data_IF_956114753472
#
_entry.id   IF_956114753472
#
_cell.length_a   1.000
_cell.length_b   1.000
_cell.length_c   1.000
_cell.angle_alpha   90.00
_cell.angle_beta   90.00
_cell.angle_gamma   90.00
#
_symmetry.space_group_name_H-M   'P 1'
#
loop_
_entity.id
_entity.type
_entity.pdbx_description
1 polymer ?
#
# COMPACT_ATOMS: atom_id res chain seq x y z
N UNK A 1 -23.82 28.08 12.04
CA UNK A 1 -24.90 27.95 11.88
C UNK A 1 -25.30 27.22 10.68
N UNK A 2 -24.35 26.59 9.83
CA UNK A 2 -24.58 25.30 8.75
C UNK A 2 -25.08 23.87 9.11
N UNK A 3 -24.51 23.66 10.08
CA UNK A 3 -24.81 22.68 11.02
C UNK A 3 -26.44 22.23 10.95
N UNK A 4 -26.99 22.90 11.14
CA UNK A 4 -28.66 23.26 11.58
C UNK A 4 -29.27 22.57 10.15
N UNK A 5 -28.46 22.48 8.31
CA UNK A 5 -29.23 22.21 7.64
C UNK A 5 -29.17 21.10 6.84
N UNK A 6 -28.47 20.10 7.75
CA UNK A 6 -28.42 18.55 7.39
C UNK A 6 -26.63 18.66 6.98
N UNK A 7 -26.01 19.60 6.47
CA UNK A 7 -24.83 20.07 5.80
C UNK A 7 -24.02 19.37 7.12
N UNK A 8 -23.21 18.34 7.26
CA UNK A 8 -22.47 17.53 8.14
C UNK A 8 -20.94 18.96 8.04
N UNK A 9 -20.51 19.48 9.18
CA UNK A 9 -19.32 20.32 9.38
C UNK A 9 -18.51 19.87 8.15
N UNK A 10 -17.83 21.23 8.15
CA UNK A 10 -16.48 21.09 7.89
C UNK A 10 -15.55 20.20 8.30
N UNK A 11 -15.33 20.44 9.38
CA UNK A 11 -14.74 19.71 10.42
C UNK A 11 -15.08 18.08 9.99
N UNK A 12 -16.55 17.80 10.16
CA UNK A 12 -16.89 16.63 10.08
C UNK A 12 -16.33 15.56 8.67
N UNK A 13 -16.50 16.49 7.69
CA UNK A 13 -16.22 16.05 6.29
C UNK A 13 -14.59 15.85 6.59
N UNK A 14 -13.79 16.63 6.67
CA UNK A 14 -12.38 16.44 6.93
C UNK A 14 -12.21 15.64 8.23
N UNK A 15 -12.68 15.07 8.79
CA UNK A 15 -12.66 14.19 10.10
C UNK A 15 -12.64 12.42 9.40
N UNK A 16 -13.74 12.51 8.31
CA UNK A 16 -14.25 11.35 7.55
C UNK A 16 -12.97 11.31 6.38
N UNK A 17 -13.00 12.13 6.21
CA UNK A 17 -11.95 12.10 4.86
C UNK A 17 -10.49 11.70 5.63
N UNK A 18 -10.06 12.30 6.27
CA UNK A 18 -9.09 11.58 6.77
C UNK A 18 -8.97 10.16 7.32
N UNK A 19 -9.74 9.61 7.80
CA UNK A 19 -10.41 8.60 8.22
C UNK A 19 -10.19 7.36 6.91
N UNK A 20 -10.88 7.41 6.00
CA UNK A 20 -10.95 7.12 5.00
C UNK A 20 -9.55 6.46 3.98
N UNK A 21 -8.60 7.69 4.11
CA UNK A 21 -7.62 7.79 3.82
C UNK A 21 -6.82 6.85 4.10
N UNK A 22 -6.61 6.81 5.75
CA UNK A 22 -5.81 5.97 6.44
C UNK A 22 -6.48 4.97 6.61
N UNK A 23 -7.64 4.15 6.03
CA UNK A 23 -8.40 3.07 5.84
C UNK A 23 -7.81 2.77 4.23
N UNK A 24 -7.98 3.39 3.18
CA UNK A 24 -7.29 3.38 2.35
C UNK A 24 -5.81 3.00 1.98
N UNK A 25 -5.10 3.54 3.08
CA UNK A 25 -3.50 3.13 2.67
C UNK A 25 -3.45 1.78 3.72
N UNK A 26 -4.38 1.50 4.40
CA UNK A 26 -3.75 -0.11 4.91
C UNK A 26 -4.67 -0.90 4.21
N UNK A 27 -5.34 -0.34 3.71
CA UNK A 27 -5.67 -2.06 2.60
C UNK A 27 -4.74 -2.16 1.41
N UNK A 28 -4.37 -0.42 0.67
CA UNK A 28 -3.24 -0.85 -0.10
C UNK A 28 -2.06 -1.84 0.46
N UNK A 29 -1.29 -1.66 1.71
CA UNK A 29 -0.97 -2.39 2.43
C UNK A 29 -0.57 -3.58 2.78
N UNK A 30 -1.95 -4.24 3.34
CA UNK A 30 -2.10 -4.99 3.56
C UNK A 30 -2.23 -6.03 2.17
N UNK A 31 -2.60 -5.58 0.91
CA UNK A 31 -2.83 -5.82 -0.51
C UNK A 31 -1.27 -6.43 -0.94
N UNK A 32 -0.31 -5.25 -1.23
CA UNK A 32 1.06 -5.51 -1.27
C UNK A 32 1.14 -6.76 -0.34
N UNK A 33 1.11 -7.03 0.65
CA UNK A 33 2.00 -7.70 1.64
C UNK A 33 1.82 -9.23 1.16
N UNK A 34 -0.12 -9.23 0.81
CA UNK A 34 -0.48 -10.60 0.26
C UNK A 34 0.40 -11.04 -1.19
N UNK A 35 0.84 -9.52 -2.11
CA UNK A 35 1.03 -10.24 -3.43
C UNK A 35 2.69 -10.70 -3.13
N UNK A 36 3.36 -9.72 -1.92
CA UNK A 36 4.54 -10.11 -1.59
C UNK A 36 4.59 -11.47 -1.10
N UNK A 37 4.00 -12.53 -0.60
CA UNK A 37 3.91 -13.64 0.20
C UNK A 37 4.04 -14.79 -0.51
N UNK A 38 3.02 -14.31 -1.46
CA UNK A 38 2.68 -15.02 -3.10
C UNK A 38 4.56 -15.57 -3.85
N UNK A 39 4.78 -13.84 -4.45
CA UNK A 39 6.10 -14.17 -5.04
C UNK A 39 7.15 -14.37 -4.27
N UNK A 40 7.32 -14.36 -2.98
CA UNK A 40 8.18 -14.72 -1.79
C UNK A 40 7.89 -16.37 -2.01
N UNK A 41 6.59 -16.93 -1.70
CA UNK A 41 6.93 -18.48 -1.70
C UNK A 41 7.28 -19.46 -3.48
N UNK A 42 6.62 -18.42 -4.36
CA UNK A 42 6.83 -19.02 -5.69
C UNK A 42 7.93 -18.61 -6.65
N UNK A 43 8.53 -17.41 -6.57
CA UNK A 43 9.69 -17.28 -7.26
C UNK A 43 11.03 -16.99 -6.39
N UNK A 44 11.00 -17.39 -5.40
CA UNK A 44 12.01 -17.42 -4.75
C UNK A 44 12.76 -15.98 -4.15
N UNK A 45 11.80 -14.89 -3.94
CA UNK A 45 11.56 -13.32 -3.67
C UNK A 45 12.00 -13.49 -2.14
N UNK A 46 12.39 -12.06 -1.84
CA UNK A 46 12.37 -11.67 -0.45
C UNK A 46 12.27 -10.76 -0.30
N UNK A 47 10.82 -10.55 -0.23
CA UNK A 47 10.15 -8.59 -0.14
C UNK A 47 9.83 -8.80 1.16
N UNK A 48 9.97 -7.60 2.14
CA UNK A 48 9.88 -7.50 3.33
C UNK A 48 8.38 -7.50 3.45
N UNK A 49 7.17 -8.00 4.69
CA UNK A 49 6.51 -7.55 4.65
C UNK A 49 5.98 -5.95 5.50
N UNK A 50 5.44 -5.16 5.31
CA UNK A 50 5.07 -3.74 5.69
C UNK A 50 4.04 -4.02 6.63
N UNK A 51 4.21 -2.69 7.17
CA UNK A 51 2.88 -1.96 8.11
C UNK A 51 2.69 -0.84 8.25
N UNK A 52 1.09 -0.09 8.00
CA UNK A 52 1.38 1.43 8.49
C UNK A 52 1.58 1.31 9.73
N UNK A 53 2.22 2.69 9.99
CA UNK A 53 2.89 2.81 11.22
C UNK A 53 2.03 4.26 11.33
N UNK A 54 1.36 4.13 12.64
CA UNK A 54 0.19 4.94 13.26
C UNK A 54 0.86 6.52 13.53
N UNK A 55 2.29 6.41 13.96
CA UNK A 55 3.16 7.62 14.29
C UNK A 55 3.67 8.06 12.82
N UNK A 56 3.11 7.56 11.86
CA UNK A 56 3.56 8.32 10.66
C UNK A 56 2.40 9.18 10.20
N UNK A 57 2.58 10.23 8.75
CA UNK A 57 1.32 10.64 8.45
C UNK A 57 0.85 9.58 7.16
N UNK A 58 -0.11 10.21 6.76
CA UNK A 58 -0.53 9.62 5.13
C UNK A 58 0.27 9.50 4.17
N UNK A 59 1.17 10.67 4.15
CA UNK A 59 1.97 10.85 3.22
C UNK A 59 3.62 10.16 3.28
N UNK A 60 3.97 10.08 4.44
CA UNK A 60 5.35 9.03 4.99
C UNK A 60 4.89 7.56 4.54
N UNK A 61 3.16 6.93 5.47
CA UNK A 61 3.11 5.74 5.02
C UNK A 61 2.87 5.48 3.68
N UNK A 62 2.79 6.31 2.43
CA UNK A 62 2.49 6.14 1.14
C UNK A 62 3.72 6.22 0.47
N UNK A 63 4.92 7.01 1.41
CA UNK A 63 6.31 6.66 0.42
C UNK A 63 6.73 5.67 1.03
N UNK A 64 6.50 4.80 1.73
CA UNK A 64 7.42 3.80 2.18
C UNK A 64 6.78 2.69 1.26
N UNK A 65 5.15 2.56 0.96
CA UNK A 65 4.54 1.65 0.07
C UNK A 65 5.10 2.00 -1.54
N UNK A 66 5.38 3.10 -1.86
CA UNK A 66 5.53 3.18 -3.05
C UNK A 66 7.15 3.19 -3.62
N UNK A 67 8.30 2.75 -1.85
CA UNK A 67 9.12 2.78 -2.34
C UNK A 67 9.90 1.04 -2.76
N UNK A 68 8.92 0.45 -1.37
CA UNK A 68 8.54 -1.19 -1.78
C UNK A 68 8.01 -1.46 -3.28
N UNK A 69 7.05 -0.72 -3.89
CA UNK A 69 6.53 -1.28 -4.95
C UNK A 69 7.74 -0.86 -6.03
N UNK A 70 8.40 0.01 -5.94
CA UNK A 70 9.47 -0.08 -6.81
C UNK A 70 10.35 -0.92 -6.66
N UNK A 71 10.80 -1.30 -5.44
CA UNK A 71 11.99 -2.29 -5.23
C UNK A 71 11.26 -3.69 -5.80
N UNK A 72 10.14 -3.84 -5.83
CA UNK A 72 9.37 -5.14 -6.45
C UNK A 72 9.09 -5.12 -8.28
N UNK A 73 9.20 -4.04 -8.64
CA UNK A 73 9.30 -3.57 -9.96
C UNK A 73 10.41 -4.40 -10.43
N UNK A 74 11.53 -3.66 -9.84
CA UNK A 74 13.13 -3.89 -10.23
C UNK A 74 13.23 -5.19 -10.14
N UNK A 75 13.21 -6.36 -8.50
CA UNK A 75 13.33 -7.16 -8.88
C UNK A 75 12.62 -8.28 -9.47
N UNK A 76 11.07 -7.81 -9.52
CA UNK A 76 10.17 -8.67 -10.70
C UNK A 76 10.84 -8.92 -12.48
N UNK A 77 11.53 -7.38 -13.05
CA UNK A 77 12.54 -7.25 -13.62
C UNK A 77 13.40 -7.93 -13.96
N UNK A 78 14.17 -8.43 -12.95
CA UNK A 78 14.87 -9.54 -13.23
C UNK A 78 14.45 -11.00 -13.42
N UNK A 79 13.65 -11.04 -12.31
CA UNK A 79 12.91 -12.82 -12.25
C UNK A 79 12.13 -13.41 -13.25
N UNK A 80 11.83 -12.04 -14.54
CA UNK A 80 10.84 -12.01 -15.24
C UNK A 80 12.03 -13.16 -16.31
N UNK A 81 12.79 -12.59 -16.47
CA UNK A 81 14.09 -13.46 -17.40
C UNK A 81 13.93 -14.33 -17.04
N UNK A 82 14.59 -14.72 -15.38
CA UNK A 82 14.52 -16.24 -14.96
C UNK A 82 13.62 -17.04 -15.16
N UNK A 83 12.21 -16.60 -14.89
CA UNK A 83 11.50 -17.88 -15.62
C UNK A 83 11.22 -17.80 -16.98
N UNK A 84 10.97 -16.96 -17.72
CA UNK A 84 11.07 -17.16 -19.23
C UNK A 84 12.69 -17.93 -19.53
N UNK A 85 13.55 -18.46 -19.24
CA UNK A 85 14.24 -19.04 -19.38
C UNK A 85 13.77 -20.79 -19.00
N UNK A 86 13.06 -21.13 -17.83
CA UNK A 86 12.58 -22.26 -17.22
C UNK A 86 11.86 -22.70 -18.25
N UNK A 87 10.89 -21.90 -18.73
CA UNK A 87 9.40 -22.04 -19.44
C UNK A 87 9.86 -22.70 -20.64
N UNK A 88 10.61 -22.39 -21.36
CA UNK A 88 11.29 -22.39 -22.39
C UNK A 88 11.64 -23.78 -22.84
#
# INVERSE_FOLDING_TARGET
MLARLGFKSDKDRLVTACQNLHDLVYIYVSSTNKIFRLLNAHLGTNFPIMSVKENFSIKENLQLLVSALKEMQAIMETKDRDVQEIIR
#
